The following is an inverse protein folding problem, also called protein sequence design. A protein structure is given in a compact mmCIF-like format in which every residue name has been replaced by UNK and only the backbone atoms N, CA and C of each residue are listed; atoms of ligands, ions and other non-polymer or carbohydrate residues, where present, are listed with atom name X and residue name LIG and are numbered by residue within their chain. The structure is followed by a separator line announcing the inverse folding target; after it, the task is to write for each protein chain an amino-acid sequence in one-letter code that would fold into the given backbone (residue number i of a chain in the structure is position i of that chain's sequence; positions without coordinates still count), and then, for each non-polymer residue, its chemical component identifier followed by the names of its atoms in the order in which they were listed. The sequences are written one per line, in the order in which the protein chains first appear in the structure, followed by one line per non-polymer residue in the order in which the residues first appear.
data_IF_077811978769
#
_entry.id   IF_077811978769
#
_cell.length_a   1.000
_cell.length_b   1.000
_cell.length_c   1.000
_cell.angle_alpha   90.00
_cell.angle_beta   90.00
_cell.angle_gamma   90.00
#
_symmetry.space_group_name_H-M   'P 1'
#
loop_
_entity.id
_entity.type
_entity.pdbx_description
1 polymer ?
#
# COMPACT_ATOMS: atom_id res chain seq x y z
N UNK A 1 -10.81 5.29 -25.77
CA UNK A 1 -12.02 4.06 -26.85
C UNK A 1 -13.27 4.20 -26.32
N UNK A 2 -14.07 4.60 -27.37
CA UNK A 2 -15.90 4.47 -26.89
C UNK A 2 -16.36 3.12 -27.10
N UNK A 3 -16.70 2.44 -26.65
CA UNK A 3 -16.62 0.92 -26.88
C UNK A 3 -18.15 0.15 -27.59
N UNK A 4 -19.04 1.22 -26.59
CA UNK A 4 -20.09 0.85 -27.03
C UNK A 4 -20.65 2.83 -26.28
N UNK A 5 -22.16 3.40 -26.20
CA UNK A 5 -22.24 4.86 -26.27
C UNK A 5 -22.18 5.16 -24.52
N UNK A 6 -22.60 3.84 -24.28
CA UNK A 6 -21.93 4.02 -22.70
C UNK A 6 -20.95 3.59 -22.02
N UNK A 7 -19.80 2.79 -22.69
CA UNK A 7 -18.70 2.26 -22.47
C UNK A 7 -17.29 3.13 -22.53
N UNK A 8 -16.43 3.12 -21.60
CA UNK A 8 -15.14 3.97 -21.80
C UNK A 8 -14.15 3.08 -21.40
N UNK A 9 -12.90 2.39 -21.81
CA UNK A 9 -11.72 1.93 -21.01
C UNK A 9 -10.77 2.62 -20.97
N UNK A 10 -10.29 2.50 -19.64
CA UNK A 10 -8.69 3.61 -19.70
C UNK A 10 -7.54 2.73 -18.95
N UNK A 11 -6.31 3.44 -18.88
CA UNK A 11 -5.38 2.85 -17.94
C UNK A 11 -4.90 4.26 -17.91
N UNK A 12 -4.41 3.62 -16.08
CA UNK A 12 -4.00 4.67 -15.20
C UNK A 12 -2.47 3.95 -15.15
N UNK A 13 -1.71 4.86 -14.70
CA UNK A 13 -0.34 4.36 -13.67
C UNK A 13 -0.01 5.75 -12.48
N UNK A 14 0.55 4.89 -11.42
CA UNK A 14 0.24 6.01 -10.40
C UNK A 14 1.97 5.65 -9.68
N UNK A 15 2.74 6.89 -9.37
CA UNK A 15 3.77 6.19 -9.27
C UNK A 15 4.04 7.24 -7.48
N UNK A 16 4.43 6.79 -6.04
CA UNK A 16 5.30 7.91 -5.26
C UNK A 16 5.86 6.99 -4.23
N UNK A 17 7.03 7.76 -4.03
CA UNK A 17 7.98 7.54 -2.85
C UNK A 17 7.71 8.21 -2.16
N UNK A 18 7.73 8.04 -1.14
CA UNK A 18 7.39 8.80 0.30
C UNK A 18 8.45 7.97 1.52
N UNK A 19 9.07 8.60 1.85
CA UNK A 19 9.57 8.23 3.36
C UNK A 19 9.23 9.34 4.45
N UNK A 20 9.02 8.70 5.59
CA UNK A 20 8.62 9.03 6.98
C UNK A 20 9.17 8.60 8.09
N UNK A 21 10.03 9.07 9.07
CA UNK A 21 10.38 9.01 10.50
C UNK A 21 9.37 8.75 11.51
N UNK A 22 9.09 7.69 11.89
CA UNK A 22 8.35 6.84 12.63
C UNK A 22 8.97 6.87 14.20
N UNK A 23 8.03 7.22 15.20
CA UNK A 23 8.13 6.17 16.63
C UNK A 23 7.55 6.36 17.36
N UNK A 24 7.35 4.71 17.86
CA UNK A 24 6.74 4.00 18.90
C UNK A 24 7.22 4.84 19.89
N UNK A 25 6.67 4.31 21.43
CA UNK A 25 7.09 4.21 23.09
C UNK A 25 8.03 3.98 23.14
N UNK A 26 8.80 2.15 21.95
CA UNK A 26 9.87 1.48 22.57
C UNK A 26 10.82 1.54 20.90
N UNK A 27 10.86 1.55 20.04
CA UNK A 27 11.04 1.81 19.30
C UNK A 27 10.74 2.83 18.14
N UNK A 28 11.94 3.19 17.15
CA UNK A 28 12.58 4.58 16.23
C UNK A 28 12.17 3.68 14.92
N UNK A 29 11.02 4.49 14.19
CA UNK A 29 11.27 3.54 12.78
C UNK A 29 11.37 4.45 11.53
N UNK A 30 11.86 4.23 10.42
CA UNK A 30 11.96 4.55 8.86
C UNK A 30 11.15 4.00 8.26
N UNK A 31 9.77 4.38 8.04
CA UNK A 31 8.95 3.96 6.98
C UNK A 31 9.62 4.48 5.52
N UNK A 32 9.44 3.56 4.50
CA UNK A 32 9.43 4.10 2.99
C UNK A 32 8.18 3.30 2.46
N UNK A 33 7.43 4.64 1.90
CA UNK A 33 5.78 3.81 1.13
C UNK A 33 6.49 3.78 -0.64
N UNK A 34 6.41 2.80 -0.70
CA UNK A 34 6.78 2.58 -2.57
C UNK A 34 5.21 2.55 -3.10
N UNK A 35 4.37 3.54 -3.83
CA UNK A 35 3.40 3.14 -4.59
C UNK A 35 3.67 2.85 -5.80
N UNK A 36 3.61 1.91 -6.64
CA UNK A 36 3.28 1.48 -7.96
C UNK A 36 1.99 0.54 -8.19
N UNK A 37 1.47 1.39 -9.05
CA UNK A 37 0.00 0.68 -9.52
C UNK A 37 -0.35 1.04 -11.19
N UNK A 38 -0.74 0.21 -11.41
CA UNK A 38 -0.88 0.52 -13.45
C UNK A 38 -2.34 -0.16 -13.43
N UNK A 39 -3.46 0.72 -13.64
CA UNK A 39 -4.77 0.07 -14.08
C UNK A 39 -5.16 -0.26 -15.01
N UNK A 40 -6.11 -0.80 -15.29
CA UNK A 40 -7.07 -1.06 -16.56
C UNK A 40 -8.65 -1.50 -15.99
N UNK A 41 -9.19 -0.38 -16.42
CA UNK A 41 -10.50 0.04 -15.54
C UNK A 41 -11.82 0.24 -16.76
N UNK A 42 -12.82 -0.41 -16.62
CA UNK A 42 -13.91 0.11 -17.72
C UNK A 42 -15.23 1.14 -16.85
N UNK A 43 -15.76 1.88 -17.65
CA UNK A 43 -16.26 2.67 -17.26
C UNK A 43 -17.76 2.77 -17.86
N UNK A 44 -18.79 2.15 -16.93
CA UNK A 44 -19.68 2.17 -17.60
C UNK A 44 -20.83 3.14 -17.32
N UNK A 45 -21.63 3.63 -17.70
CA UNK A 45 -22.40 5.18 -17.70
C UNK A 45 -23.97 4.87 -17.85
N UNK A 46 -24.65 4.34 -16.28
CA UNK A 46 -25.95 3.65 -16.66
C UNK A 46 -26.85 5.02 -17.24
N UNK A 47 -26.78 6.10 -17.57
CA UNK A 47 -27.67 7.25 -18.02
C UNK A 47 -26.77 8.07 -19.21
N UNK A 48 -27.21 8.73 -20.16
CA UNK A 48 -26.23 10.36 -20.69
C UNK A 48 -25.58 11.03 -19.60
N UNK A 49 -25.27 10.51 -18.46
CA UNK A 49 -24.76 11.67 -18.00
C UNK A 49 -23.53 11.62 -17.84
N UNK A 50 -23.02 12.36 -16.33
CA UNK A 50 -21.76 12.63 -15.81
C UNK A 50 -21.35 11.44 -15.17
N UNK A 51 -22.11 10.51 -14.06
CA UNK A 51 -21.97 9.19 -13.35
C UNK A 51 -21.40 8.04 -13.95
N UNK A 52 -20.51 7.38 -13.42
CA UNK A 52 -20.62 6.24 -13.98
C UNK A 52 -20.15 5.25 -12.53
N UNK A 53 -20.09 3.71 -13.28
CA UNK A 53 -19.38 2.90 -12.67
C UNK A 53 -18.32 1.84 -13.10
N UNK A 54 -17.12 2.07 -12.12
CA UNK A 54 -15.93 1.64 -12.71
C UNK A 54 -15.92 0.63 -12.24
N UNK A 55 -15.31 -0.46 -13.56
CA UNK A 55 -14.64 -1.62 -13.07
C UNK A 55 -13.38 -1.88 -13.09
N UNK A 56 -12.89 -3.28 -12.84
CA UNK A 56 -11.50 -3.26 -13.44
C UNK A 56 -10.29 -3.80 -12.69
N UNK A 57 -8.84 -4.19 -12.90
CA UNK A 57 -7.91 -4.58 -12.47
C UNK A 57 -7.09 -3.87 -11.96
N UNK A 58 -6.86 -3.76 -11.16
CA UNK A 58 -5.08 -3.11 -10.89
C UNK A 58 -3.74 -3.92 -10.89
N UNK A 59 -2.70 -3.85 -11.38
CA UNK A 59 -1.47 -4.20 -11.05
C UNK A 59 -1.15 -3.55 -9.72
N UNK A 60 -0.89 -3.93 -8.78
CA UNK A 60 -0.26 -3.30 -7.33
C UNK A 60 0.79 -3.78 -6.83
N UNK A 61 2.32 -2.94 -7.20
CA UNK A 61 3.32 -3.24 -6.78
C UNK A 61 3.87 -2.42 -5.55
N UNK A 62 2.96 -1.49 -4.88
CA UNK A 62 2.90 -0.87 -3.59
C UNK A 62 3.52 -2.01 -2.56
N UNK A 63 4.36 -1.09 -1.52
CA UNK A 63 5.28 -1.65 -0.71
C UNK A 63 5.24 -0.98 -0.05
N UNK A 64 5.81 -1.43 1.21
CA UNK A 64 6.09 -0.44 3.15
C UNK A 64 7.49 -1.24 3.24
N UNK A 65 8.39 -0.65 3.29
CA UNK A 65 9.63 -0.99 4.00
C UNK A 65 9.81 -0.62 5.38
N UNK A 66 10.08 -1.11 5.89
CA UNK A 66 10.48 -0.50 7.63
C UNK A 66 11.82 -0.80 8.26
N UNK A 67 12.50 0.22 8.61
CA UNK A 67 14.15 -0.17 9.31
C UNK A 67 13.86 0.13 10.89
N UNK A 68 14.05 -1.04 11.41
CA UNK A 68 13.74 -0.43 12.78
C UNK A 68 15.52 0.78 13.57
N UNK A 69 14.93 1.35 14.11
CA UNK A 69 15.93 2.11 14.47
C UNK A 69 15.93 2.08 16.37
N UNK A 70 17.23 1.64 16.98
CA UNK A 70 17.00 1.35 18.54
C UNK A 70 16.86 2.46 19.09
N UNK A 71 16.56 2.50 20.72
CA UNK A 71 16.49 3.51 21.21
C UNK A 71 17.74 4.44 21.67
N UNK A 72 17.62 5.46 22.69
CA UNK A 72 18.69 6.17 22.58
C UNK A 72 19.58 5.35 23.41
N UNK A 73 19.40 4.61 24.23
CA UNK A 73 20.12 3.70 24.92
C UNK A 73 20.58 2.43 24.01
N UNK A 74 20.27 2.28 22.63
CA UNK A 74 21.02 1.37 22.01
C UNK A 74 20.54 -0.11 21.96
N UNK A 75 19.18 0.12 22.36
CA UNK A 75 17.99 -1.21 22.32
C UNK A 75 17.26 -1.24 21.64
N UNK A 76 16.47 -2.40 20.97
CA UNK A 76 15.69 -2.66 20.93
C UNK A 76 14.61 -3.95 21.93
N UNK A 77 13.39 -3.37 21.67
CA UNK A 77 12.00 -3.82 23.23
C UNK A 77 11.60 -4.49 21.93
N UNK A 78 11.49 -5.95 21.84
CA UNK A 78 10.69 -6.64 21.11
C UNK A 78 9.80 -8.36 21.91
N UNK A 79 8.74 -7.67 22.43
CA UNK A 79 7.75 -8.57 23.04
C UNK A 79 8.36 -8.83 24.87
N UNK A 80 8.71 -7.57 25.14
CA UNK A 80 9.16 -7.52 26.55
C UNK A 80 10.70 -8.04 26.46
N UNK A 81 10.96 -8.38 25.44
CA UNK A 81 12.79 -8.77 25.71
C UNK A 81 13.80 -7.70 25.20
N UNK A 82 14.90 -7.12 26.05
CA UNK A 82 15.41 -6.03 25.84
C UNK A 82 16.50 -6.89 24.61
N UNK A 83 16.88 -6.27 23.42
CA UNK A 83 18.26 -7.07 22.43
C UNK A 83 18.89 -5.50 22.74
N UNK A 84 20.15 -5.69 22.93
CA UNK A 84 21.01 -4.77 22.21
C UNK A 84 21.29 -4.56 20.81
N UNK A 85 21.68 -3.32 20.24
CA UNK A 85 21.44 -3.56 18.45
C UNK A 85 22.85 -4.06 17.91
N UNK A 86 23.92 -3.91 18.94
CA UNK A 86 25.14 -4.18 18.50
C UNK A 86 25.17 -5.55 18.53
N UNK A 87 24.53 -6.51 19.52
CA UNK A 87 24.78 -7.97 19.14
C UNK A 87 23.10 -8.53 18.43
N UNK A 88 21.96 -7.73 18.24
CA UNK A 88 20.81 -7.90 17.47
C UNK A 88 21.16 -7.64 16.06
N UNK A 89 21.98 -6.95 15.57
CA UNK A 89 21.79 -6.25 13.83
C UNK A 89 21.20 -5.19 13.86
N UNK A 90 20.54 -5.31 12.28
CA UNK A 90 19.43 -4.65 12.04
C UNK A 90 18.32 -5.06 11.80
N UNK A 91 17.25 -4.47 12.25
CA UNK A 91 15.50 -4.84 12.07
C UNK A 91 14.92 -4.11 11.02
N UNK A 92 14.44 -5.08 10.18
CA UNK A 92 13.58 -4.94 9.27
C UNK A 92 12.47 -5.51 8.85
N UNK A 93 11.91 -4.66 8.83
CA UNK A 93 10.19 -5.43 8.68
C UNK A 93 9.30 -4.57 6.68
N UNK A 94 8.62 -5.96 6.28
CA UNK A 94 8.33 -5.31 5.11
C UNK A 94 6.94 -5.79 4.84
N UNK A 95 6.23 -5.31 3.57
CA UNK A 95 4.42 -5.48 3.57
C UNK A 95 4.86 -5.37 2.25
N UNK A 96 4.12 -6.39 1.36
CA UNK A 96 3.96 -7.09 0.14
C UNK A 96 2.47 -6.92 -0.14
N UNK A 97 1.53 -6.17 -1.03
CA UNK A 97 0.31 -6.68 -1.22
C UNK A 97 0.44 -7.69 -2.76
N UNK A 98 -1.21 -8.22 -2.65
CA UNK A 98 -1.03 -9.27 -4.27
C UNK A 98 -1.21 -8.39 -5.12
N UNK A 99 -0.48 -8.77 -6.04
CA UNK A 99 0.36 -8.18 -7.82
C UNK A 99 -1.22 -7.91 -8.33
N UNK A 100 -2.02 -8.45 -8.40
CA UNK A 100 -3.02 -8.10 -9.04
C UNK A 100 -4.19 -8.09 -8.03
N UNK A 101 -5.25 -6.68 -8.24
CA UNK A 101 -5.92 -6.54 -7.27
C UNK A 101 -7.26 -5.93 -8.57
N UNK A 102 -9.14 -6.57 -7.81
CA UNK A 102 -9.53 -6.45 -8.53
C UNK A 102 -9.70 -4.66 -7.98
N UNK A 103 -10.83 -4.07 -8.74
CA UNK A 103 -10.82 -2.48 -8.44
C UNK A 103 -12.73 -2.49 -8.62
N UNK A 104 -13.39 -1.98 -8.26
CA UNK A 104 -14.83 -1.32 -7.86
C UNK A 104 -14.75 0.21 -7.37
N UNK A 105 -15.58 1.00 -8.04
CA UNK A 105 -15.76 2.50 -7.89
C UNK A 105 -17.12 2.83 -8.40
N UNK A 106 -17.39 4.27 -7.60
CA UNK A 106 -17.80 4.90 -8.63
C UNK A 106 -17.12 6.04 -9.10
N UNK A 107 -17.97 7.30 -10.10
CA UNK A 107 -17.16 8.30 -10.20
C UNK A 107 -18.06 9.63 -11.37
N UNK A 108 -17.63 10.68 -10.85
CA UNK A 108 -18.65 11.47 -11.75
C UNK A 108 -17.72 12.50 -12.77
N UNK A 109 -17.80 13.08 -14.00
CA UNK A 109 -16.96 13.32 -15.24
C UNK A 109 -16.98 12.40 -16.27
N UNK A 110 -17.23 13.15 -16.80
CA UNK A 110 -16.76 11.84 -18.86
C UNK A 110 -15.97 12.76 -19.58
N UNK A 111 -14.35 12.41 -19.20
CA UNK A 111 -13.67 13.45 -20.42
C UNK A 111 -13.72 12.94 -21.58
N UNK A 112 -14.69 12.01 -22.53
CA UNK A 112 -14.95 11.74 -23.64
C UNK A 112 -16.29 12.26 -23.99
N UNK A 113 -16.56 13.09 -23.45
CA UNK A 113 -17.65 14.23 -24.01
C UNK A 113 -17.12 14.78 -24.94
N UNK A 114 -18.19 15.11 -26.39
CA UNK A 114 -17.89 15.64 -27.22
C UNK A 114 -17.56 17.29 -27.49
N UNK A 115 -18.21 17.70 -25.79
CA UNK A 115 -17.50 18.96 -26.14
C UNK A 115 -16.36 19.37 -25.92
N UNK A 116 -15.56 20.48 -26.64
CA UNK A 116 -14.32 21.22 -25.90
C UNK A 116 -14.02 21.65 -24.95
N UNK A 117 -12.80 22.14 -24.37
CA UNK A 117 -12.30 22.82 -23.37
C UNK A 117 -11.74 21.59 -21.89
N UNK A 118 -12.28 22.49 -21.20
CA UNK A 118 -11.39 21.64 -19.43
C UNK A 118 -13.11 20.94 -18.99
N UNK A 119 -12.54 19.45 -18.56
CA UNK A 119 -13.54 18.35 -17.98
C UNK A 119 -12.68 18.10 -16.32
N UNK A 120 -13.52 18.02 -15.48
CA UNK A 120 -13.09 17.54 -14.54
C UNK A 120 -13.80 16.28 -13.96
N UNK A 121 -12.92 15.43 -12.97
CA UNK A 121 -13.52 14.50 -12.43
C UNK A 121 -12.90 13.71 -11.27
N UNK A 122 -14.00 12.76 -10.51
CA UNK A 122 -13.73 12.23 -9.12
C UNK A 122 -14.05 11.05 -9.43
N UNK A 123 -13.31 10.03 -8.43
CA UNK A 123 -13.49 8.83 -8.87
C UNK A 123 -13.31 8.28 -7.61
N UNK A 124 -14.26 7.86 -6.77
CA UNK A 124 -14.36 6.86 -5.39
C UNK A 124 -14.27 5.14 -5.85
N UNK A 125 -13.44 4.40 -4.68
CA UNK A 125 -13.62 2.99 -5.05
C UNK A 125 -12.94 2.34 -4.03
N UNK A 126 -12.88 0.87 -4.62
CA UNK A 126 -12.32 0.36 -3.14
C UNK A 126 -11.58 -0.92 -4.41
N UNK A 127 -9.95 -1.09 -3.66
CA UNK A 127 -9.09 -1.93 -4.48
C UNK A 127 -9.20 -3.35 -3.42
N UNK A 128 -9.47 -4.06 -3.63
CA UNK A 128 -9.29 -5.53 -3.17
C UNK A 128 -8.25 -6.27 -3.19
N UNK A 129 -7.31 -5.55 -2.75
CA UNK A 129 -5.82 -6.00 -2.67
C UNK A 129 -5.97 -7.54 -1.72
N UNK A 130 -6.70 -7.54 -1.21
CA UNK A 130 -6.64 -9.22 -0.16
C UNK A 130 -5.63 -9.14 0.93
N UNK A 131 -5.37 -10.09 1.49
CA UNK A 131 -4.30 -10.06 2.86
C UNK A 131 -2.80 -10.11 2.39
N UNK A 132 -2.10 -8.70 2.84
CA UNK A 132 -0.65 -8.66 2.55
C UNK A 132 -0.23 -9.74 3.23
N UNK A 133 1.56 -9.52 2.60
CA UNK A 133 2.20 -10.20 3.18
C UNK A 133 2.93 -9.42 4.10
N UNK A 134 3.45 -10.10 5.30
CA UNK A 134 4.36 -9.93 6.41
C UNK A 134 5.29 -10.29 6.48
N UNK A 135 6.97 -9.62 6.89
CA UNK A 135 8.02 -10.17 6.87
C UNK A 135 8.50 -9.25 7.89
N UNK A 136 9.13 -9.68 8.95
CA UNK A 136 10.14 -9.04 9.61
C UNK A 136 11.77 -10.38 9.90
N UNK A 137 12.77 -9.69 10.76
CA UNK A 137 13.73 -10.24 9.78
C UNK A 137 14.82 -9.28 10.89
N UNK A 138 15.54 -9.87 11.66
CA UNK A 138 17.44 -9.46 11.93
C UNK A 138 18.26 -9.61 10.96
N UNK A 139 18.61 -9.01 10.46
CA UNK A 139 20.09 -8.97 9.35
C UNK A 139 21.03 -9.02 10.29
N UNK A 140 22.44 -9.91 10.58
CA UNK A 140 23.71 -9.39 11.27
C UNK A 140 23.42 -9.68 12.86
N UNK A 141 22.81 -10.45 13.69
CA UNK A 141 22.82 -11.11 14.44
C UNK A 141 24.21 -11.80 15.45
N UNK A 142 24.64 -11.13 16.16
CA UNK A 142 26.19 -11.64 16.79
C UNK A 142 26.05 -12.07 18.02
N UNK A 143 24.83 -12.18 18.86
CA UNK A 143 24.97 -12.89 20.23
C UNK A 143 25.05 -13.98 19.97
N UNK A 144 24.84 -14.83 21.38
CA UNK A 144 24.87 -16.17 21.38
C UNK A 144 23.86 -16.77 20.57
N UNK A 145 23.87 -18.33 20.26
CA UNK A 145 22.88 -18.86 18.75
C UNK A 145 21.59 -18.98 20.00
N UNK A 146 21.63 -19.37 21.24
CA UNK A 146 20.11 -18.96 22.19
C UNK A 146 19.70 -18.13 22.24
N UNK A 147 20.23 -16.90 22.28
CA UNK A 147 19.91 -15.27 22.19
C UNK A 147 19.45 -15.00 20.69
N UNK A 148 19.90 -15.39 19.46
CA UNK A 148 19.78 -15.22 18.37
C UNK A 148 18.35 -15.75 17.96
N UNK A 149 18.38 -17.27 18.40
CA UNK A 149 16.78 -17.89 17.91
C UNK A 149 16.11 -17.31 18.99
N UNK A 150 15.83 -16.57 20.37
CA UNK A 150 14.73 -16.49 21.15
C UNK A 150 14.82 -14.25 20.19
N UNK A 151 15.53 -14.08 19.80
CA UNK A 151 15.16 -13.12 18.90
C UNK A 151 14.66 -13.15 17.52
N UNK A 152 14.95 -14.02 17.02
CA UNK A 152 13.68 -14.61 15.71
C UNK A 152 12.26 -14.83 16.07
N UNK A 153 12.23 -15.69 17.08
CA UNK A 153 11.03 -16.28 18.03
C UNK A 153 10.17 -15.00 18.59
N UNK A 154 10.53 -13.82 19.21
CA UNK A 154 10.37 -12.94 18.81
C UNK A 154 9.57 -11.83 17.61
N UNK A 155 10.78 -11.93 16.81
CA UNK A 155 10.45 -11.43 15.64
C UNK A 155 8.83 -12.03 15.13
N UNK A 156 9.02 -13.26 14.82
CA UNK A 156 7.88 -14.30 14.62
C UNK A 156 6.42 -13.59 15.07
N UNK A 157 6.57 -13.42 16.22
CA UNK A 157 5.65 -13.40 17.09
C UNK A 157 5.39 -12.01 16.94
N UNK A 158 5.71 -10.41 16.61
CA UNK A 158 5.93 -9.45 16.59
C UNK A 158 4.92 -9.97 14.88
N UNK A 159 5.83 -10.51 13.86
CA UNK A 159 5.06 -10.47 12.58
C UNK A 159 3.98 -10.82 13.21
N UNK A 160 3.32 -12.06 13.37
CA UNK A 160 1.85 -12.46 13.11
C UNK A 160 1.30 -11.69 13.69
N UNK A 161 1.37 -10.47 14.89
CA UNK A 161 0.96 -9.22 15.54
C UNK A 161 0.72 -8.66 13.92
N UNK A 162 1.42 -7.93 13.36
CA UNK A 162 1.48 -7.31 12.07
C UNK A 162 0.65 -7.84 11.19
N UNK A 163 0.46 -9.15 11.17
CA UNK A 163 0.33 -9.59 9.84
C UNK A 163 -1.51 -9.48 10.47
N UNK A 164 -1.83 -9.45 11.73
CA UNK A 164 -3.14 -9.51 12.02
C UNK A 164 -3.79 -7.96 11.42
N UNK A 165 -3.17 -7.28 12.55
CA UNK A 165 -3.58 -5.37 12.02
C UNK A 165 -3.29 -4.97 10.55
N UNK A 166 -2.63 -6.13 9.68
CA UNK A 166 -2.77 -5.29 8.22
C UNK A 166 -3.67 -6.20 7.64
N UNK A 167 -4.31 -7.15 8.26
CA UNK A 167 -5.20 -8.23 7.23
C UNK A 167 -6.18 -7.52 6.97
N UNK A 168 -6.91 -6.47 7.78
CA UNK A 168 -8.01 -5.60 7.85
C UNK A 168 -7.90 -4.49 6.49
N UNK A 169 -6.64 -4.33 6.15
CA UNK A 169 -5.85 -3.63 4.76
C UNK A 169 -6.67 -4.56 3.66
N UNK A 170 -7.01 -5.54 3.58
CA UNK A 170 -7.82 -6.45 2.43
C UNK A 170 -8.33 -5.42 1.38
N UNK A 171 -9.38 -4.65 1.91
CA UNK A 171 -9.84 -3.40 1.20
C UNK A 171 -9.09 -2.14 1.56
N UNK A 172 -8.38 -1.44 0.39
CA UNK A 172 -7.65 -0.32 0.23
C UNK A 172 -8.87 0.66 -0.45
N UNK A 173 -9.91 1.40 0.29
CA UNK A 173 -9.93 2.83 -0.20
C UNK A 173 -9.51 3.72 -1.21
N UNK A 174 -9.71 3.96 -2.27
CA UNK A 174 -9.02 4.61 -3.25
C UNK A 174 -10.09 6.06 -3.69
N UNK A 175 -9.37 6.79 -3.47
CA UNK A 175 -9.90 8.45 -4.18
C UNK A 175 -9.10 9.39 -5.12
N UNK A 176 -9.58 9.65 -6.22
CA UNK A 176 -9.18 10.26 -7.10
C UNK A 176 -9.91 11.27 -7.35
N UNK A 177 -9.01 12.24 -7.99
CA UNK A 177 -9.11 13.42 -8.36
C UNK A 177 -8.20 13.92 -10.17
N UNK A 178 -9.21 14.40 -11.06
CA UNK A 178 -8.91 14.56 -11.86
C UNK A 178 -8.93 16.11 -12.77
N UNK A 179 -8.46 16.63 -13.66
CA UNK A 179 -8.65 17.67 -14.82
C UNK A 179 -8.19 17.00 -16.11
N UNK A 180 -9.45 16.92 -16.94
CA UNK A 180 -8.81 16.87 -18.71
C UNK A 180 -8.94 18.14 -19.70
N UNK A 181 -8.57 18.03 -20.38
CA UNK A 181 -8.81 19.21 -21.64
C UNK A 181 -9.12 18.54 -23.05
N UNK A 182 -9.88 18.81 -23.59
CA UNK A 182 -10.28 18.28 -25.38
C UNK A 182 -9.99 19.64 -25.82
N UNK A 183 -8.97 19.13 -27.03
CA UNK A 183 -9.39 19.98 -28.08
C UNK A 183 -10.13 19.96 -28.86
#
# INVERSE_FOLDING_TARGET
MPLYKSLNARVGFNTLNYSYAGSTSDVNYDFKLKLNTVDALVDYFPSEGSFRLTGGLTYNGNKVDATGKPSASGTYILNGNTYTAASAGQLDGKIDFRKIAPYLGIGWGNPIRKESGWGFSADAGVLFQGTPSTSLTSSGCTAPSNICNQLNGDLEAENVRLHDKVNDLKLYPVLRVGASYRF
#
